data_IF_783217943306
#
_entry.id   IF_783217943306
#
_cell.length_a   1.000
_cell.length_b   1.000
_cell.length_c   1.000
_cell.angle_alpha   90.00
_cell.angle_beta   90.00
_cell.angle_gamma   90.00
#
_symmetry.space_group_name_H-M   'P 1'
#
loop_
_entity.id
_entity.type
_entity.pdbx_description
1 polymer ?
#
# COMPACT_ATOMS: atom_id res chain seq x y z
N UNK A 1 -69.96 -3.01 -12.33
CA UNK A 1 -70.98 -2.56 -11.69
C UNK A 1 -72.13 -3.39 -11.54
N UNK A 2 -72.90 -2.67 -10.46
CA UNK A 2 -72.85 -1.87 -9.75
C UNK A 2 -72.47 -2.10 -7.81
N UNK A 3 -71.62 -0.99 -6.97
CA UNK A 3 -71.92 -1.23 -5.51
C UNK A 3 -73.67 -0.89 -5.35
N UNK A 4 -74.75 -0.87 -3.84
CA UNK A 4 -73.81 -1.02 -2.82
C UNK A 4 -74.36 -2.01 -1.84
N UNK A 5 -74.28 -2.20 -0.23
CA UNK A 5 -74.11 -1.54 -0.18
C UNK A 5 -74.11 -1.83 1.77
N UNK A 6 -73.24 -1.68 2.96
CA UNK A 6 -73.60 -1.88 4.38
C UNK A 6 -73.32 -0.50 5.30
N UNK A 7 -74.18 0.26 6.03
CA UNK A 7 -74.39 0.49 7.37
C UNK A 7 -73.62 1.04 8.49
N UNK A 8 -73.27 2.08 8.56
CA UNK A 8 -73.41 2.72 9.99
C UNK A 8 -72.26 2.29 11.13
N UNK A 9 -72.11 3.07 12.22
CA UNK A 9 -73.25 4.11 12.75
C UNK A 9 -71.91 5.60 13.34
N UNK A 10 -73.26 6.28 13.76
CA UNK A 10 -73.10 7.35 14.37
C UNK A 10 -71.93 8.00 15.88
N UNK A 11 -72.20 8.74 16.09
CA UNK A 11 -71.98 10.04 16.22
C UNK A 11 -70.80 10.63 16.08
N UNK A 12 -70.61 12.24 16.27
CA UNK A 12 -69.72 13.12 16.10
C UNK A 12 -69.61 13.70 17.97
N UNK A 13 -68.77 14.83 18.04
CA UNK A 13 -68.10 15.96 17.17
C UNK A 13 -66.40 16.18 17.92
N UNK A 14 -65.92 17.22 16.91
CA UNK A 14 -64.81 18.13 17.34
C UNK A 14 -64.60 18.69 18.41
N UNK A 15 -63.30 18.97 19.60
CA UNK A 15 -63.17 20.58 19.90
C UNK A 15 -62.09 20.66 20.62
N UNK A 16 -61.14 21.52 20.86
CA UNK A 16 -59.93 22.24 21.67
C UNK A 16 -58.74 21.65 20.73
N UNK A 17 -58.12 22.40 20.37
CA UNK A 17 -57.58 23.69 20.70
C UNK A 17 -56.38 23.91 21.34
N UNK A 18 -55.24 23.21 21.39
CA UNK A 18 -53.75 23.79 21.75
C UNK A 18 -52.91 23.60 20.68
N UNK A 19 -53.00 24.37 19.73
CA UNK A 19 -51.55 24.67 19.31
C UNK A 19 -50.45 25.06 20.33
N UNK A 20 -49.51 25.14 20.24
CA UNK A 20 -48.01 26.25 20.94
C UNK A 20 -47.91 25.54 22.57
N UNK A 21 -47.21 24.80 22.93
CA UNK A 21 -45.49 25.43 23.23
C UNK A 21 -44.67 23.70 23.70
N UNK A 22 -43.42 24.59 23.77
CA UNK A 22 -42.16 23.39 24.10
C UNK A 22 -41.63 22.47 22.48
N UNK A 23 -41.37 23.20 21.74
CA UNK A 23 -40.39 22.55 20.98
C UNK A 23 -38.92 23.08 21.87
N UNK A 24 -38.90 22.31 22.92
CA UNK A 24 -37.88 21.91 23.63
C UNK A 24 -37.52 20.56 23.81
N UNK A 25 -35.58 20.63 24.07
CA UNK A 25 -35.21 19.09 25.19
C UNK A 25 -35.83 17.75 23.94
N UNK A 26 -35.42 17.44 23.12
CA UNK A 26 -35.07 16.31 22.52
C UNK A 26 -33.51 16.28 21.83
N UNK A 27 -33.02 16.97 22.87
CA UNK A 27 -31.23 16.82 23.02
C UNK A 27 -30.99 16.23 24.22
N UNK A 28 -30.71 14.90 24.59
CA UNK A 28 -29.75 14.33 25.20
C UNK A 28 -30.29 12.69 25.47
N UNK A 29 -29.48 12.15 24.33
CA UNK A 29 -30.10 10.97 23.78
C UNK A 29 -28.95 10.64 23.09
N UNK A 30 -28.09 10.86 22.74
CA UNK A 30 -26.66 10.24 21.49
C UNK A 30 -25.09 10.24 21.92
N UNK A 31 -25.18 10.87 23.25
CA UNK A 31 -23.76 10.75 23.69
C UNK A 31 -23.17 10.09 24.82
N UNK A 32 -23.93 8.93 24.98
CA UNK A 32 -23.44 7.95 25.58
C UNK A 32 -23.81 6.13 25.00
N UNK A 33 -23.05 6.21 23.84
CA UNK A 33 -22.42 4.58 23.86
C UNK A 33 -21.48 4.57 23.05
N UNK A 34 -20.81 5.99 22.30
CA UNK A 34 -19.45 5.81 21.84
C UNK A 34 -18.33 5.88 22.66
N UNK A 35 -18.15 6.13 23.76
CA UNK A 35 -16.83 5.70 24.91
C UNK A 35 -16.81 4.65 25.64
N UNK A 36 -17.53 3.76 25.00
CA UNK A 36 -17.36 1.80 25.23
C UNK A 36 -17.31 0.99 23.87
N UNK A 37 -17.55 1.39 23.04
CA UNK A 37 -16.71 0.38 22.00
C UNK A 37 -15.28 0.40 21.94
N UNK A 38 -14.43 -0.08 23.10
CA UNK A 38 -13.28 -0.35 23.65
C UNK A 38 -12.36 0.35 21.93
N UNK A 39 -11.43 1.13 22.89
CA UNK A 39 -10.14 1.52 22.32
C UNK A 39 -9.89 0.28 21.79
N UNK A 40 -10.07 0.00 20.28
CA UNK A 40 -9.13 -0.80 19.40
C UNK A 40 -7.89 0.51 19.23
N UNK A 41 -7.20 0.02 20.26
CA UNK A 41 -5.59 0.93 20.36
C UNK A 41 -5.08 0.22 19.33
N UNK A 42 -4.80 0.96 18.38
CA UNK A 42 -4.15 0.98 16.81
C UNK A 42 -3.42 -0.26 17.28
N UNK A 43 -3.26 -1.86 16.89
CA UNK A 43 -2.57 -3.00 16.90
C UNK A 43 -1.50 -2.48 16.09
N UNK A 44 -0.16 -1.94 16.74
CA UNK A 44 0.92 -1.78 15.77
C UNK A 44 1.61 -2.79 15.98
N UNK A 45 1.39 -4.18 14.89
CA UNK A 45 2.03 -5.25 14.98
C UNK A 45 3.53 -5.61 15.40
N UNK A 46 3.51 -5.75 15.80
CA UNK A 46 5.71 -5.65 15.81
C UNK A 46 5.77 -5.86 14.72
N UNK A 47 6.08 -4.93 14.17
CA UNK A 47 7.31 -4.83 13.02
C UNK A 47 8.31 -5.93 13.29
N UNK A 48 8.32 -7.08 12.76
CA UNK A 48 9.46 -7.91 13.11
C UNK A 48 10.71 -7.44 12.71
N UNK A 49 12.10 -7.00 12.78
CA UNK A 49 12.33 -6.22 11.73
C UNK A 49 13.08 -7.65 10.93
N UNK A 50 12.70 -7.30 9.64
CA UNK A 50 13.17 -8.17 8.78
C UNK A 50 14.43 -8.75 8.81
N UNK A 51 15.24 -9.85 8.72
CA UNK A 51 16.49 -10.60 9.21
C UNK A 51 16.82 -10.59 7.46
N UNK A 52 18.05 -9.57 7.59
CA UNK A 52 18.51 -10.10 6.21
C UNK A 52 19.53 -11.02 6.24
N UNK A 53 19.53 -11.91 5.15
CA UNK A 53 20.60 -13.60 5.57
C UNK A 53 21.03 -13.34 4.61
N UNK A 54 22.72 -13.48 4.61
CA UNK A 54 23.62 -14.09 3.67
C UNK A 54 23.13 -14.99 2.80
N UNK A 55 22.97 -15.53 1.74
CA UNK A 55 22.16 -16.05 0.74
C UNK A 55 23.44 -16.77 -0.13
N UNK A 56 24.64 -15.72 -0.46
CA UNK A 56 25.85 -16.22 -1.13
C UNK A 56 26.45 -17.54 -1.09
N UNK A 57 26.58 -17.90 0.11
CA UNK A 57 27.39 -19.20 0.14
C UNK A 57 26.74 -20.74 0.03
N UNK A 58 25.54 -20.28 -0.25
CA UNK A 58 24.48 -21.22 -0.91
C UNK A 58 23.83 -21.08 -1.85
N UNK A 59 23.99 -20.04 -2.72
CA UNK A 59 23.65 -19.99 -4.20
C UNK A 59 24.23 -20.74 -5.60
N UNK A 60 25.70 -20.54 -4.80
CA UNK A 60 26.59 -21.30 -5.99
C UNK A 60 26.81 -20.15 -7.20
N UNK A 61 26.75 -18.93 -6.67
CA UNK A 61 26.94 -17.55 -7.24
C UNK A 61 27.77 -16.86 -7.18
N UNK A 62 28.88 -17.11 -7.71
CA UNK A 62 30.31 -16.40 -7.83
C UNK A 62 30.63 -15.17 -8.74
N UNK A 63 30.28 -13.70 -8.58
CA UNK A 63 30.56 -12.75 -9.19
C UNK A 63 31.61 -11.94 -8.37
N UNK A 64 32.46 -11.40 -9.85
CA UNK A 64 33.34 -10.32 -9.51
C UNK A 64 33.20 -9.68 -10.63
N UNK A 65 33.04 -8.04 -10.17
CA UNK A 65 32.31 -7.10 -10.77
C UNK A 65 34.20 -6.67 -11.27
N UNK A 66 34.09 -6.20 -12.60
CA UNK A 66 35.29 -5.73 -13.52
C UNK A 66 35.59 -4.10 -14.00
N UNK A 67 35.84 -3.23 -13.35
CA UNK A 67 35.95 -2.30 -14.22
C UNK A 67 37.44 -1.92 -15.04
N UNK A 68 36.75 -1.38 -16.06
CA UNK A 68 37.84 -1.02 -16.94
C UNK A 68 38.98 0.38 -16.58
N UNK A 69 39.86 -0.01 -15.95
CA UNK A 69 41.01 0.91 -15.50
C UNK A 69 41.31 1.69 -16.08
N UNK A 70 41.43 2.91 -16.79
CA UNK A 70 41.71 4.07 -17.69
C UNK A 70 42.72 4.96 -16.97
N UNK A 71 43.54 6.15 -17.41
CA UNK A 71 44.26 6.77 -17.53
C UNK A 71 42.88 8.02 -17.06
N UNK A 72 41.99 8.27 -17.52
CA UNK A 72 41.14 9.35 -17.50
C UNK A 72 39.81 9.09 -16.56
N UNK A 73 39.37 8.21 -16.18
CA UNK A 73 38.43 7.81 -14.73
C UNK A 73 37.28 8.21 -15.93
N UNK A 74 36.93 7.36 -16.69
CA UNK A 74 35.19 7.43 -17.48
C UNK A 74 34.44 7.47 -16.44
N UNK A 75 33.28 7.90 -16.39
CA UNK A 75 31.83 7.21 -15.94
C UNK A 75 31.69 5.71 -15.35
N UNK A 76 31.78 4.85 -16.80
CA UNK A 76 31.65 3.63 -16.46
C UNK A 76 32.67 2.59 -15.59
N UNK A 77 33.96 3.45 -15.26
CA UNK A 77 34.81 3.06 -14.21
C UNK A 77 34.25 3.26 -12.74
N UNK A 78 33.50 4.37 -12.81
CA UNK A 78 32.94 4.41 -11.19
C UNK A 78 31.28 3.63 -11.37
N UNK A 79 30.48 3.58 -12.98
CA UNK A 79 29.65 2.67 -12.18
C UNK A 79 29.86 1.22 -11.75
N UNK A 80 28.65 0.90 -10.88
CA UNK A 80 28.82 -0.71 -10.23
C UNK A 80 28.52 -0.95 -10.78
N UNK A 81 28.60 -2.55 -10.67
CA UNK A 81 27.41 -4.39 -11.23
C UNK A 81 26.31 -3.66 -11.35
N UNK A 82 25.68 -4.38 -12.36
CA UNK A 82 24.10 -4.16 -11.96
C UNK A 82 23.08 -5.60 -11.97
N UNK A 83 22.20 -5.61 -11.20
CA UNK A 83 21.36 -6.98 -11.51
C UNK A 83 19.69 -6.91 -11.51
N UNK A 84 19.51 -7.83 -11.99
CA UNK A 84 17.96 -8.11 -12.44
C UNK A 84 17.68 -9.50 -12.64
N UNK A 85 16.33 -9.85 -11.58
CA UNK A 85 15.60 -11.57 -11.74
C UNK A 85 14.50 -11.15 -12.39
N UNK A 86 14.20 -11.95 -13.26
CA UNK A 86 13.04 -12.30 -13.63
C UNK A 86 13.16 -13.42 -14.74
N UNK A 87 11.72 -14.11 -15.53
CA UNK A 87 11.42 -15.26 -15.94
C UNK A 87 12.40 -15.12 -17.41
N UNK A 88 12.97 -15.44 -17.52
CA UNK A 88 13.41 -15.28 -18.78
C UNK A 88 12.98 -16.55 -19.98
N UNK A 89 12.71 -18.03 -19.97
CA UNK A 89 12.65 -18.99 -20.14
C UNK A 89 11.22 -19.69 -20.23
N UNK A 90 11.01 -19.14 -18.77
CA UNK A 90 9.62 -19.21 -19.07
C UNK A 90 9.05 -20.86 -18.08
N UNK A 91 10.01 -21.20 -17.40
CA UNK A 91 10.27 -22.19 -16.70
C UNK A 91 9.45 -21.74 -15.20
N UNK A 92 9.12 -20.61 -14.92
CA UNK A 92 8.46 -20.52 -13.91
C UNK A 92 9.85 -20.21 -12.57
N UNK A 93 10.60 -20.22 -12.86
CA UNK A 93 11.53 -19.79 -11.94
C UNK A 93 12.21 -18.45 -12.55
N UNK A 94 13.09 -17.48 -11.42
CA UNK A 94 13.28 -16.58 -11.11
C UNK A 94 15.03 -16.87 -11.76
N UNK A 95 15.64 -16.16 -12.78
CA UNK A 95 17.01 -15.94 -13.70
C UNK A 95 17.37 -15.21 -13.27
N UNK A 96 19.01 -15.21 -12.76
CA UNK A 96 19.84 -14.09 -12.12
C UNK A 96 20.77 -13.60 -13.27
N UNK A 97 19.90 -12.03 -14.18
CA UNK A 97 20.96 -11.42 -14.77
C UNK A 97 21.87 -10.42 -13.94
N UNK A 98 23.23 -10.43 -14.37
CA UNK A 98 24.20 -9.68 -13.72
C UNK A 98 24.68 -9.15 -14.61
N UNK A 99 25.25 -7.63 -14.66
CA UNK A 99 25.63 -6.76 -15.98
C UNK A 99 27.02 -6.50 -15.01
N UNK A 100 28.34 -6.48 -15.68
CA UNK A 100 29.74 -6.42 -15.38
C UNK A 100 30.14 -5.41 -16.45
N UNK A 101 31.42 -4.64 -16.34
CA UNK A 101 31.82 -3.94 -17.16
C UNK A 101 32.67 -4.40 -18.69
N UNK A 102 33.36 -3.54 -19.15
CA UNK A 102 33.81 -4.07 -20.15
C UNK A 102 35.40 -3.55 -20.97
N UNK A 103 35.96 -4.12 -21.16
CA UNK A 103 37.49 -2.76 -21.67
C UNK A 103 36.74 -1.79 -22.50
N UNK A 104 36.82 -0.46 -22.34
CA UNK A 104 37.37 0.35 -22.83
C UNK A 104 38.85 0.34 -23.39
N UNK A 105 38.31 0.92 -25.09
CA UNK A 105 39.42 1.69 -25.62
C UNK A 105 39.82 2.88 -25.42
N UNK A 106 41.00 2.99 -24.35
CA UNK A 106 41.31 3.99 -24.14
C UNK A 106 42.04 4.69 -25.44
N UNK A 107 41.87 5.72 -26.02
CA UNK A 107 42.84 6.52 -27.18
C UNK A 107 43.72 7.33 -26.32
N UNK A 108 43.89 7.13 -25.29
CA UNK A 108 45.19 7.89 -24.07
C UNK A 108 45.80 7.15 -24.31
N UNK A 109 47.20 7.29 -24.44
CA UNK A 109 48.72 6.69 -23.88
C UNK A 109 48.54 6.42 -22.44
N UNK A 110 48.99 5.46 -21.61
CA UNK A 110 49.54 5.53 -20.86
C UNK A 110 50.90 5.98 -20.19
N UNK A 111 50.49 7.68 -19.41
CA UNK A 111 51.31 8.24 -18.73
C UNK A 111 51.41 9.47 -18.84
N UNK A 112 49.83 9.87 -19.00
CA UNK A 112 49.96 11.75 -18.76
C UNK A 112 48.95 11.74 -17.67
N UNK A 113 49.50 12.10 -16.53
CA UNK A 113 49.08 13.36 -15.48
C UNK A 113 48.86 14.96 -16.08
#
# INVERSE_FOLDING_TARGET
MPLPDTDYPFAPETRGLVRVLAAAFRWLGVILPILWHGSAGAQWGSMIPGKFVDRTPSSGIHFEHKASHTSKKYLPETMGAGVALFDYDNDGRLDVFLVNGAPLSDPTPAGTI
#
